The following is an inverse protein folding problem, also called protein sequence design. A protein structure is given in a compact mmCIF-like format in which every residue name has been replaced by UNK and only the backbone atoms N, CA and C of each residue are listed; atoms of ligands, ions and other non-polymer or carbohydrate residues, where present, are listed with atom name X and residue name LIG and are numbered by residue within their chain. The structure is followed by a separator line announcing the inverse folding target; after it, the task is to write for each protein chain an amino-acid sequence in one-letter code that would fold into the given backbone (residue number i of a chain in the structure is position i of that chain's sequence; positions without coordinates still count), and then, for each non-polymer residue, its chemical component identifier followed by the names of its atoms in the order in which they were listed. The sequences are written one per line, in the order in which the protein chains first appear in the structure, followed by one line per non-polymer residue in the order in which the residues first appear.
data_IF_213544738761
#
_entry.id   IF_213544738761
#
_cell.length_a   1.000
_cell.length_b   1.000
_cell.length_c   1.000
_cell.angle_alpha   90.00
_cell.angle_beta   90.00
_cell.angle_gamma   90.00
#
_symmetry.space_group_name_H-M   'P 1'
#
loop_
_entity.id
_entity.type
_entity.pdbx_description
1 polymer ?
#
# COMPACT_ATOMS: atom_id res chain seq x y z
N UNK A 1 29.98 3.70 -17.40
CA UNK A 1 30.36 4.74 -17.39
C UNK A 1 28.92 6.01 -17.19
N UNK A 2 28.99 6.21 -15.80
CA UNK A 2 27.83 6.92 -15.17
C UNK A 2 27.32 8.07 -16.06
N UNK A 3 25.99 8.45 -16.21
CA UNK A 3 25.43 9.23 -17.24
C UNK A 3 26.04 10.94 -16.50
N UNK A 4 26.84 11.39 -17.85
CA UNK A 4 27.39 12.75 -17.13
C UNK A 4 25.98 13.60 -17.11
N UNK A 5 26.27 14.08 -15.39
CA UNK A 5 25.39 14.79 -14.65
C UNK A 5 25.09 16.20 -15.59
N UNK A 6 25.48 16.76 -16.33
CA UNK A 6 25.51 18.01 -16.88
C UNK A 6 24.31 17.99 -18.05
N UNK A 7 23.53 16.77 -18.16
CA UNK A 7 22.35 17.03 -18.66
C UNK A 7 21.30 17.58 -17.47
N UNK A 8 21.63 18.20 -16.40
CA UNK A 8 20.30 18.34 -16.05
C UNK A 8 19.16 19.10 -16.79
N UNK A 9 18.25 18.70 -16.99
CA UNK A 9 17.16 19.08 -17.52
C UNK A 9 16.88 20.00 -16.21
N UNK A 10 16.75 20.81 -15.66
CA UNK A 10 16.22 21.65 -14.77
C UNK A 10 15.52 21.86 -14.56
N UNK A 11 14.31 20.34 -14.41
CA UNK A 11 13.32 20.24 -14.26
C UNK A 11 12.34 21.09 -13.03
N UNK A 12 13.03 21.27 -12.45
CA UNK A 12 12.41 22.15 -11.04
C UNK A 12 11.93 23.91 -11.57
N UNK A 13 13.38 24.47 -12.15
CA UNK A 13 12.88 25.97 -12.62
C UNK A 13 11.18 25.96 -13.61
N UNK A 14 11.31 24.68 -14.45
CA UNK A 14 10.68 25.09 -15.62
C UNK A 14 8.73 25.37 -14.42
N UNK A 15 8.42 24.35 -13.23
CA UNK A 15 7.15 24.42 -12.73
C UNK A 15 7.23 25.33 -11.34
N UNK A 16 8.26 25.79 -11.09
CA UNK A 16 8.23 26.47 -9.83
C UNK A 16 7.09 27.80 -10.69
N UNK A 17 6.07 28.21 -9.33
CA UNK A 17 4.99 29.15 -9.66
C UNK A 17 4.29 28.79 -10.54
N UNK A 18 4.04 27.49 -10.98
CA UNK A 18 2.61 27.20 -11.77
C UNK A 18 1.61 27.05 -10.97
N UNK A 19 1.62 26.51 -9.69
CA UNK A 19 0.53 26.29 -8.95
C UNK A 19 0.30 24.88 -8.76
N UNK A 20 1.31 24.02 -9.61
CA UNK A 20 1.11 23.02 -9.56
C UNK A 20 1.80 21.60 -8.13
N UNK A 21 1.32 20.58 -7.92
CA UNK A 21 1.77 19.66 -7.39
C UNK A 21 2.95 18.86 -8.30
N UNK A 22 3.95 17.88 -8.11
CA UNK A 22 5.13 17.42 -8.28
C UNK A 22 4.89 15.98 -7.84
N UNK A 23 4.25 15.14 -8.56
CA UNK A 23 4.22 14.09 -8.03
C UNK A 23 5.24 13.55 -8.42
N UNK A 24 6.73 12.98 -7.87
CA UNK A 24 7.75 11.90 -8.48
C UNK A 24 7.85 10.66 -7.77
N UNK A 25 7.75 9.90 -8.38
CA UNK A 25 7.41 8.33 -8.32
C UNK A 25 7.71 7.24 -9.38
N UNK A 26 7.51 6.08 -9.08
CA UNK A 26 7.81 5.41 -10.29
C UNK A 26 6.82 4.54 -10.60
N UNK A 27 6.44 3.91 -11.68
CA UNK A 27 5.33 2.96 -12.12
C UNK A 27 5.62 1.87 -11.24
N UNK A 28 6.54 1.34 -11.16
CA UNK A 28 7.23 -0.09 -10.18
C UNK A 28 6.77 -0.01 -9.01
N UNK A 29 6.32 1.38 -8.69
CA UNK A 29 6.04 1.37 -6.86
C UNK A 29 4.27 1.91 -6.95
N UNK A 30 3.88 0.56 -5.64
CA UNK A 30 2.39 0.68 -5.55
C UNK A 30 1.97 1.99 -5.21
N UNK A 31 2.93 2.78 -4.34
CA UNK A 31 2.66 3.87 -3.34
C UNK A 31 2.39 5.02 -4.07
N UNK A 32 3.69 4.49 -5.52
CA UNK A 32 3.62 5.97 -6.20
C UNK A 32 2.15 6.07 -6.71
N UNK A 33 1.64 4.84 -7.88
CA UNK A 33 0.50 4.79 -8.14
C UNK A 33 -1.16 4.73 -7.60
N UNK A 34 -0.90 4.71 -5.99
CA UNK A 34 -2.06 5.08 -5.13
C UNK A 34 -2.13 6.68 -4.96
N UNK A 35 -1.02 7.73 -4.75
CA UNK A 35 -0.96 8.74 -4.91
C UNK A 35 -1.01 9.17 -6.23
N UNK A 36 -1.01 8.78 -7.21
CA UNK A 36 -1.19 8.65 -8.53
C UNK A 36 -2.79 9.48 -8.71
N UNK A 37 -3.30 8.11 -8.21
CA UNK A 37 -5.28 8.13 -7.97
C UNK A 37 -5.59 8.85 -7.59
N UNK A 38 -5.08 9.18 -6.19
CA UNK A 38 -5.43 9.88 -5.15
C UNK A 38 -5.87 11.39 -5.66
N UNK A 39 -4.80 11.92 -6.44
CA UNK A 39 -4.73 13.50 -7.13
C UNK A 39 -5.70 13.58 -7.57
N UNK A 40 -5.77 12.28 -8.95
CA UNK A 40 -6.61 12.13 -9.88
C UNK A 40 -8.00 12.12 -9.81
N UNK A 41 -8.02 11.36 -8.59
CA UNK A 41 -9.31 10.95 -8.12
C UNK A 41 -10.37 12.42 -7.40
N UNK A 42 -9.12 13.38 -6.69
CA UNK A 42 -9.89 14.38 -5.87
C UNK A 42 -9.27 15.67 -6.52
N UNK A 43 -8.83 15.39 -8.28
CA UNK A 43 -9.00 16.50 -9.79
C UNK A 43 -7.73 17.63 -8.88
N UNK A 44 -6.91 17.35 -8.00
CA UNK A 44 -5.70 18.27 -7.48
C UNK A 44 -4.91 18.37 -8.78
N UNK A 45 -4.73 19.48 -8.97
CA UNK A 45 -3.30 19.60 -10.64
C UNK A 45 -2.39 18.89 -10.19
N UNK A 46 -1.63 18.23 -10.99
CA UNK A 46 0.00 17.81 -10.75
C UNK A 46 0.90 17.41 -11.77
N UNK A 47 1.75 17.79 -11.80
CA UNK A 47 3.10 17.12 -12.64
C UNK A 47 3.39 15.18 -12.25
N UNK A 48 2.97 14.81 -13.07
CA UNK A 48 3.99 13.01 -12.92
C UNK A 48 5.56 13.18 -13.49
N UNK A 49 6.35 12.85 -12.53
CA UNK A 49 7.69 12.68 -12.91
C UNK A 49 8.07 11.44 -11.88
N UNK A 50 8.06 11.01 -13.23
CA UNK A 50 8.27 9.05 -13.15
C UNK A 50 10.02 8.88 -13.13
N UNK A 51 10.43 7.41 -12.81
CA UNK A 51 11.82 7.20 -12.87
C UNK A 51 12.53 7.72 -12.52
N UNK A 52 13.99 7.88 -12.93
CA UNK A 52 14.98 8.82 -12.25
C UNK A 52 14.59 9.58 -11.56
N UNK A 53 13.79 10.90 -12.05
CA UNK A 53 13.26 11.99 -11.07
C UNK A 53 12.57 11.35 -9.43
N UNK A 54 11.76 10.52 -9.65
CA UNK A 54 11.34 10.25 -8.45
C UNK A 54 12.69 9.45 -7.54
N UNK A 55 13.42 8.29 -8.16
CA UNK A 55 14.49 8.18 -7.36
C UNK A 55 15.09 9.29 -6.50
N UNK A 56 16.01 10.19 -7.30
CA UNK A 56 16.07 11.45 -7.05
C UNK A 56 15.87 12.07 -6.01
N UNK A 57 14.63 12.14 -6.13
CA UNK A 57 13.77 13.07 -5.26
C UNK A 57 13.79 12.10 -3.47
N UNK A 58 13.42 10.61 -3.73
CA UNK A 58 13.89 9.59 -2.44
C UNK A 58 15.08 9.70 -1.81
N UNK A 59 16.20 10.18 -2.67
CA UNK A 59 17.60 10.26 -2.11
C UNK A 59 17.79 11.41 -1.05
N UNK A 60 16.58 12.55 -1.50
CA UNK A 60 16.91 13.80 -0.50
C UNK A 60 16.10 13.47 0.46
N UNK A 61 15.09 12.59 1.12
CA UNK A 61 14.07 12.22 1.94
C UNK A 61 14.72 11.53 3.12
N UNK A 62 14.17 12.13 4.55
CA UNK A 62 14.87 10.59 4.99
C UNK A 62 14.07 9.67 5.41
N UNK A 63 13.27 9.44 5.06
CA UNK A 63 12.68 7.84 4.51
C UNK A 63 12.69 7.94 2.71
N UNK A 64 13.74 7.29 2.39
CA UNK A 64 14.35 7.59 1.13
C UNK A 64 13.22 6.26 0.25
N UNK A 65 12.12 6.64 0.12
CA UNK A 65 11.49 6.07 -0.16
C UNK A 65 10.32 7.08 -1.46
N UNK A 66 9.83 5.65 -2.55
CA UNK A 66 8.93 7.14 -3.29
C UNK A 66 7.04 6.66 -2.54
N UNK A 67 6.51 7.37 -3.03
CA UNK A 67 6.75 8.70 -3.74
C UNK A 67 6.89 9.68 -2.87
N UNK A 68 6.98 11.17 -4.07
CA UNK A 68 7.75 12.19 -3.07
C UNK A 68 6.75 12.97 -3.66
N UNK A 69 5.86 13.82 -2.94
CA UNK A 69 5.19 14.82 -3.56
C UNK A 69 6.09 16.56 -3.02
N UNK A 70 6.06 17.09 -4.39
CA UNK A 70 6.87 18.22 -3.82
C UNK A 70 5.00 19.21 -4.26
N UNK A 71 4.90 20.78 -3.44
CA UNK A 71 4.07 21.59 -3.11
C UNK A 71 4.32 22.24 -4.02
N UNK A 72 2.94 23.18 -4.61
CA UNK A 72 3.39 24.15 -5.28
C UNK A 72 4.32 25.47 -4.68
N UNK A 73 4.37 25.28 -3.31
CA UNK A 73 5.35 25.76 -2.45
C UNK A 73 7.03 25.33 -2.30
N UNK A 74 7.18 24.28 -3.05
CA UNK A 74 8.19 23.93 -2.98
C UNK A 74 8.53 22.87 -2.03
N UNK A 75 7.65 22.67 -0.72
CA UNK A 75 8.08 21.60 0.05
C UNK A 75 7.43 19.81 -0.44
N UNK A 76 8.96 19.51 0.32
CA UNK A 76 8.77 18.16 -0.49
C UNK A 76 8.34 16.83 1.22
N UNK A 77 7.25 16.15 0.52
CA UNK A 77 6.69 14.97 1.91
C UNK A 77 6.74 13.57 0.61
N UNK A 78 6.42 12.82 2.05
CA UNK A 78 6.78 11.28 1.37
C UNK A 78 5.62 10.72 2.69
N UNK A 79 5.16 9.41 2.31
CA UNK A 79 4.26 8.21 3.28
C UNK A 79 2.93 8.95 2.59
N UNK A 80 2.47 8.06 1.70
CA UNK A 80 1.29 8.11 1.42
C UNK A 80 0.17 8.18 1.96
N UNK A 81 0.49 7.18 2.83
CA UNK A 81 -1.32 7.62 4.41
C UNK A 81 -0.86 8.96 4.56
N UNK A 82 -0.08 9.44 5.00
CA UNK A 82 0.34 10.71 5.50
C UNK A 82 -0.13 11.96 4.81
N UNK A 83 0.04 11.87 3.47
CA UNK A 83 -0.64 12.47 2.46
C UNK A 83 -1.16 12.82 2.00
N UNK A 84 -2.23 11.36 1.80
CA UNK A 84 -3.24 11.53 1.99
C UNK A 84 -4.34 12.23 3.42
N UNK A 85 -3.44 11.94 4.35
CA UNK A 85 -4.48 12.86 5.43
C UNK A 85 -3.70 14.27 5.56
N UNK A 86 -2.76 14.91 4.96
CA UNK A 86 -2.45 16.58 4.75
C UNK A 86 -3.49 16.82 3.51
N UNK A 87 -3.32 15.99 2.32
CA UNK A 87 -4.09 16.25 1.22
C UNK A 87 -5.23 16.57 1.56
N UNK A 88 -6.27 16.04 2.49
CA UNK A 88 -7.65 15.98 2.89
C UNK A 88 -7.48 17.26 4.07
N UNK A 89 -7.07 18.12 4.74
CA UNK A 89 -6.92 19.08 5.38
C UNK A 89 -6.48 20.32 4.56
N UNK A 90 -5.85 20.03 3.51
CA UNK A 90 -4.89 21.17 2.78
C UNK A 90 -6.13 21.60 1.27
N UNK A 91 -6.80 20.54 1.10
CA UNK A 91 -8.15 20.35 0.38
C UNK A 91 -9.29 19.80 0.60
N UNK A 92 -10.21 20.92 1.51
CA UNK A 92 -11.03 19.96 2.21
C UNK A 92 -12.23 20.35 0.83
N UNK A 93 -13.14 18.86 0.56
CA UNK A 93 -13.97 19.21 -0.29
C UNK A 93 -14.62 17.70 -0.21
N UNK A 94 -15.60 17.96 -1.39
CA UNK A 94 -16.21 16.95 -1.48
C UNK A 94 -15.85 15.57 -2.10
N UNK A 95 -14.66 15.80 -2.91
CA UNK A 95 -14.07 14.10 -3.36
C UNK A 95 -13.20 13.74 -2.22
N UNK A 96 -13.66 14.15 -0.96
CA UNK A 96 -12.54 13.00 0.42
C UNK A 96 -12.51 12.01 0.30
N UNK A 97 -11.48 11.24 0.62
CA UNK A 97 -11.23 9.81 0.32
C UNK A 97 -11.38 8.92 2.05
N UNK A 98 -12.10 10.11 3.08
CA UNK A 98 -11.79 9.77 4.17
C UNK A 98 -14.08 9.81 4.24
N UNK A 99 -14.32 8.47 5.11
CA UNK A 99 -15.72 8.03 5.20
C UNK A 99 -16.14 9.00 6.19
N UNK A 100 -17.50 9.74 6.43
CA UNK A 100 -17.80 10.36 7.19
C UNK A 100 -18.24 9.39 8.54
N UNK A 101 -18.97 8.51 8.11
CA UNK A 101 -19.27 7.85 9.37
C UNK A 101 -17.91 6.97 10.14
N UNK A 102 -17.80 7.34 11.44
CA UNK A 102 -16.41 7.53 12.67
C UNK A 102 -16.09 5.72 12.19
N UNK A 103 -16.89 4.33 12.27
CA UNK A 103 -16.79 3.31 12.12
C UNK A 103 -16.22 2.95 10.56
N UNK A 104 -16.86 2.93 9.74
CA UNK A 104 -16.51 2.71 8.37
C UNK A 104 -14.83 3.67 8.27
N UNK A 105 -14.82 5.06 8.72
CA UNK A 105 -13.36 5.76 8.34
C UNK A 105 -12.42 4.89 9.14
N UNK A 106 -12.89 4.35 10.40
CA UNK A 106 -11.94 3.40 11.06
C UNK A 106 -11.90 2.15 10.35
N UNK A 107 -12.80 1.15 9.64
CA UNK A 107 -11.91 0.13 9.21
C UNK A 107 -11.18 0.65 7.59
N UNK A 108 -11.57 1.96 6.43
CA UNK A 108 -10.86 1.86 6.20
C UNK A 108 -9.34 2.42 6.62
N UNK A 109 -9.17 3.16 7.75
CA UNK A 109 -7.62 3.37 7.96
C UNK A 109 -6.96 1.90 8.33
N UNK A 110 -7.72 0.75 8.83
CA UNK A 110 -7.44 -0.26 9.15
C UNK A 110 -6.99 -1.19 8.19
N UNK A 111 -7.84 -1.41 6.95
CA UNK A 111 -7.94 -1.90 5.56
C UNK A 111 -6.87 -1.22 4.62
N UNK A 112 -6.17 0.14 4.70
CA UNK A 112 -5.72 1.15 4.28
C UNK A 112 -4.38 0.29 4.32
N UNK A 113 -3.98 0.84 5.98
CA UNK A 113 -2.68 0.16 6.02
C UNK A 113 -2.36 -1.89 6.01
N UNK A 114 -3.39 -2.74 6.11
CA UNK A 114 -3.04 -3.60 5.74
C UNK A 114 -2.98 -3.85 4.05
N UNK A 115 -3.65 -3.14 3.61
CA UNK A 115 -2.63 -3.13 2.38
C UNK A 115 -1.53 -3.04 1.71
N UNK A 116 -1.44 -1.63 2.64
CA UNK A 116 0.17 -1.41 2.61
C UNK A 116 1.29 -1.52 3.25
N UNK A 117 0.67 -2.49 3.84
CA UNK A 117 1.59 -3.21 4.56
C UNK A 117 1.80 -5.01 4.97
N UNK A 118 0.89 -5.20 4.38
CA UNK A 118 0.72 -7.02 3.92
C UNK A 118 0.60 -7.26 3.07
N UNK A 119 -0.61 -6.83 2.50
CA UNK A 119 -0.46 -7.10 0.44
C UNK A 119 0.32 -6.94 -0.04
N UNK A 120 1.35 -5.86 0.46
CA UNK A 120 2.69 -5.11 -0.19
C UNK A 120 3.39 -6.74 -0.32
N UNK A 121 3.52 -7.23 0.38
CA UNK A 121 4.48 -8.58 0.94
C UNK A 121 4.01 -9.79 -0.10
N UNK A 122 2.64 -9.86 -0.90
CA UNK A 122 2.63 -10.34 -2.17
C UNK A 122 3.05 -9.85 -3.29
N UNK A 123 2.69 -8.80 -3.47
CA UNK A 123 3.46 -8.13 -4.32
C UNK A 123 4.73 -7.88 -4.07
N UNK A 124 5.25 -8.06 -3.38
CA UNK A 124 6.76 -8.20 -3.52
C UNK A 124 7.10 -9.37 -3.92
N UNK A 125 6.76 -10.86 -3.08
CA UNK A 125 7.11 -12.13 -3.39
C UNK A 125 6.44 -12.64 -4.99
N UNK A 126 5.54 -12.20 -5.12
CA UNK A 126 5.07 -12.50 -7.12
C UNK A 126 5.92 -11.74 -7.78
N UNK A 127 6.84 -10.91 -7.43
CA UNK A 127 7.51 -10.05 -8.30
C UNK A 127 8.88 -10.87 -7.85
N UNK A 128 9.10 -10.68 -7.02
CA UNK A 128 10.94 -11.12 -6.85
C UNK A 128 11.11 -12.69 -6.44
N UNK A 129 10.16 -13.74 -6.71
CA UNK A 129 9.82 -15.23 -5.82
C UNK A 129 10.08 -16.30 -7.04
N UNK A 130 9.76 -15.79 -8.47
CA UNK A 130 9.82 -16.06 -9.51
C UNK A 130 10.86 -15.79 -10.86
N UNK A 131 11.51 -16.64 -11.68
CA UNK A 131 12.27 -16.41 -12.84
C UNK A 131 11.68 -15.40 -13.67
N UNK A 132 10.46 -15.48 -14.44
CA UNK A 132 9.86 -15.00 -15.20
C UNK A 132 9.16 -13.40 -14.78
N UNK A 133 8.46 -13.05 -13.26
CA UNK A 133 8.90 -12.18 -12.97
C UNK A 133 9.64 -11.19 -12.25
N UNK A 134 11.02 -11.81 -12.06
CA UNK A 134 12.23 -11.16 -11.68
C UNK A 134 12.58 -10.76 -13.14
N UNK A 135 12.94 -11.81 -14.41
CA UNK A 135 13.31 -10.76 -15.13
C UNK A 135 12.58 -9.65 -16.16
N UNK A 136 11.35 -10.08 -16.14
CA UNK A 136 10.50 -8.77 -17.02
C UNK A 136 10.95 -7.53 -15.78
N UNK A 137 10.48 -7.53 -14.41
CA UNK A 137 10.30 -6.52 -13.59
C UNK A 137 11.99 -5.87 -13.37
N UNK A 138 12.97 -6.52 -13.25
CA UNK A 138 14.22 -6.18 -13.13
C UNK A 138 14.57 -4.86 -14.47
N UNK A 139 14.17 -5.71 -15.69
CA UNK A 139 14.33 -4.91 -17.01
C UNK A 139 13.58 -3.18 -17.30
N UNK A 140 11.99 -3.55 -16.77
CA UNK A 140 11.17 -2.27 -16.30
C UNK A 140 11.77 -1.52 -15.33
N UNK A 141 12.16 -1.65 -14.04
CA UNK A 141 12.49 -0.62 -13.55
C UNK A 141 14.17 -0.38 -14.14
N UNK A 142 14.52 -0.80 -14.47
CA UNK A 142 15.84 -0.29 -15.12
C UNK A 142 15.84 0.48 -16.49
N UNK A 143 14.58 0.01 -17.06
CA UNK A 143 14.43 1.05 -18.47
C UNK A 143 14.14 2.42 -17.68
N UNK A 144 13.17 2.09 -16.72
CA UNK A 144 12.29 3.57 -16.08
C UNK A 144 13.56 4.76 -15.85
N UNK A 145 14.33 3.77 -14.93
CA UNK A 145 15.91 4.57 -14.09
C UNK A 145 16.66 5.30 -15.16
N UNK A 146 16.47 4.47 -16.46
CA UNK A 146 17.48 4.63 -17.45
C UNK A 146 17.47 5.00 -18.66
N UNK A 147 15.90 5.58 -19.34
CA UNK A 147 15.36 5.70 -20.09
C UNK A 147 16.16 6.66 -21.39
N UNK A 148 16.33 6.20 -22.27
CA UNK A 148 17.59 6.83 -23.23
C UNK A 148 19.12 6.75 -23.32
N UNK A 149 19.39 5.64 -21.74
CA UNK A 149 21.10 5.35 -21.14
C UNK A 149 21.38 4.09 -22.47
N UNK A 150 20.86 3.93 -23.35
CA UNK A 150 21.35 2.31 -24.30
C UNK A 150 20.91 1.44 -23.78
N UNK A 151 20.50 -0.09 -24.50
CA UNK A 151 20.05 -1.49 -24.41
C UNK A 151 21.25 -1.90 -23.10
N UNK A 152 22.47 -2.02 -23.76
CA UNK A 152 23.13 -2.17 -22.34
C UNK A 152 23.79 -2.00 -21.37
N UNK A 153 23.70 -0.70 -20.94
CA UNK A 153 23.22 0.02 -20.21
C UNK A 153 22.04 -0.66 -18.82
N UNK A 154 20.92 -0.82 -19.36
CA UNK A 154 19.59 -0.90 -18.82
C UNK A 154 19.78 -2.57 -18.79
N UNK A 155 20.17 -3.66 -19.58
CA UNK A 155 20.72 -5.19 -18.97
C UNK A 155 21.85 -5.02 -17.64
N UNK A 156 22.41 -4.41 -17.78
CA UNK A 156 23.49 -4.21 -16.69
C UNK A 156 22.81 -3.57 -15.47
N UNK A 157 22.10 -2.38 -15.20
CA UNK A 157 21.26 -2.14 -14.25
C UNK A 157 20.05 -3.20 -13.60
N UNK A 158 19.72 -3.64 -14.93
CA UNK A 158 18.25 -4.74 -14.29
C UNK A 158 19.03 -6.13 -13.78
N UNK A 159 20.47 -6.77 -13.79
CA UNK A 159 21.46 -7.57 -13.03
C UNK A 159 21.48 -7.40 -11.73
N UNK A 160 21.76 -5.55 -11.62
CA UNK A 160 22.21 -5.48 -10.05
C UNK A 160 20.88 -5.09 -9.53
N UNK A 161 19.61 -4.53 -9.70
CA UNK A 161 18.69 -4.23 -9.27
C UNK A 161 17.47 -6.21 -9.04
N UNK A 162 17.56 -7.01 -9.88
CA UNK A 162 17.39 -8.02 -9.49
C UNK A 162 17.89 -8.57 -8.62
N UNK A 163 19.22 -8.68 -8.35
CA UNK A 163 20.20 -9.72 -7.83
C UNK A 163 19.52 -8.72 -6.43
N UNK A 164 19.84 -7.57 -5.89
CA UNK A 164 19.55 -7.21 -4.97
C UNK A 164 18.18 -7.03 -4.28
N UNK A 165 17.65 -7.02 -5.18
CA UNK A 165 15.29 -7.32 -4.58
C UNK A 165 15.39 -8.63 -4.06
N UNK A 166 16.10 -9.82 -5.27
CA UNK A 166 15.72 -11.26 -4.44
C UNK A 166 16.40 -11.64 -3.19
N UNK A 167 18.20 -10.92 -3.06
CA UNK A 167 18.23 -10.79 -2.09
C UNK A 167 18.15 -10.19 -0.57
N UNK A 168 17.37 -9.26 -0.73
CA UNK A 168 16.18 -9.30 0.62
C UNK A 168 14.86 -9.57 0.50
N UNK A 169 14.59 -10.60 0.15
CA UNK A 169 12.98 -11.08 0.34
C UNK A 169 13.12 -11.88 2.15
N UNK A 170 14.05 -11.84 2.57
CA UNK A 170 13.61 -12.34 4.01
C UNK A 170 13.96 -11.29 4.69
N UNK A 171 14.46 -10.07 4.54
CA UNK A 171 14.60 -9.07 5.25
C UNK A 171 12.97 -8.47 5.17
N UNK A 172 12.22 -8.51 4.49
CA UNK A 172 11.10 -7.90 3.99
C UNK A 172 10.12 -8.92 4.47
N UNK A 173 10.34 -10.32 4.88
CA UNK A 173 9.54 -11.25 5.51
C UNK A 173 8.72 -12.27 4.69
N UNK A 174 8.93 -12.53 3.53
CA UNK A 174 8.90 -12.93 2.51
C UNK A 174 9.62 -14.10 1.67
N UNK A 175 10.56 -14.44 2.72
CA UNK A 175 11.42 -16.13 2.63
C UNK A 175 10.62 -17.18 1.79
N UNK A 176 10.98 -18.03 2.08
CA UNK A 176 10.78 -19.49 1.53
C UNK A 176 9.51 -20.01 2.14
N UNK A 177 9.85 -19.93 3.76
CA UNK A 177 8.61 -20.24 4.63
C UNK A 177 7.37 -19.53 4.75
N UNK A 178 7.26 -18.16 4.44
CA UNK A 178 6.15 -17.37 4.45
C UNK A 178 5.36 -17.32 3.14
N UNK A 179 5.99 -17.99 2.03
CA UNK A 179 5.67 -17.88 0.28
C UNK A 179 4.22 -18.81 0.69
N UNK A 180 3.68 -19.58 0.78
CA UNK A 180 2.65 -20.56 1.10
C UNK A 180 1.10 -19.85 1.73
N UNK A 181 1.90 -18.58 2.85
CA UNK A 181 0.95 -18.29 3.42
C UNK A 181 0.65 -17.03 2.74
N UNK A 182 1.36 -16.04 2.70
CA UNK A 182 1.13 -14.52 1.72
C UNK A 182 0.66 -15.12 0.34
N UNK A 183 0.90 -16.22 -0.45
CA UNK A 183 0.17 -16.78 -1.86
C UNK A 183 -1.63 -16.70 -1.19
N UNK A 184 -1.69 -18.15 0.03
CA UNK A 184 -2.98 -18.05 0.60
C UNK A 184 -3.70 -16.78 0.81
N UNK A 185 -3.30 -16.36 1.65
CA UNK A 185 -3.69 -14.84 2.35
C UNK A 185 -4.15 -13.97 0.86
N UNK A 186 -3.24 -13.13 -0.15
CA UNK A 186 -3.83 -12.58 -1.43
C UNK A 186 -4.68 -13.23 -2.16
N UNK A 187 -4.88 -14.47 -2.11
CA UNK A 187 -5.69 -15.01 -3.07
C UNK A 187 -7.05 -15.12 -2.78
N UNK A 188 -7.27 -14.89 -1.28
CA UNK A 188 -8.70 -14.66 -0.63
C UNK A 188 -9.14 -13.32 -0.45
N UNK A 189 -7.78 -12.53 -0.06
CA UNK A 189 -8.44 -10.96 -0.59
C UNK A 189 -8.37 -10.83 -1.89
N UNK A 190 -7.95 -11.42 -2.55
CA UNK A 190 -8.31 -11.08 -3.89
C UNK A 190 -9.94 -11.50 -4.44
N UNK A 191 -10.45 -12.54 -3.97
CA UNK A 191 -11.33 -13.20 -4.05
C UNK A 191 -12.17 -12.85 -3.48
N UNK A 192 -12.39 -11.53 -2.50
CA UNK A 192 -13.19 -10.99 -1.43
C UNK A 192 -13.49 -9.68 -2.56
N UNK A 193 -12.47 -9.02 -2.90
CA UNK A 193 -12.32 -7.65 -3.52
C UNK A 193 -13.39 -8.12 -4.74
N UNK A 194 -12.66 -9.09 -5.61
CA UNK A 194 -13.69 -9.21 -6.95
C UNK A 194 -14.87 -9.48 -6.67
N UNK A 195 -15.46 -10.28 -5.42
CA UNK A 195 -17.00 -10.30 -5.35
C UNK A 195 -17.60 -8.84 -5.00
N UNK A 196 -16.94 -8.06 -4.13
CA UNK A 196 -17.43 -6.68 -3.88
C UNK A 196 -17.24 -5.68 -4.94
N UNK A 197 -16.39 -5.03 -5.50
CA UNK A 197 -16.22 -4.73 -6.87
C UNK A 197 -17.06 -5.09 -7.99
N UNK A 198 -18.06 -5.58 -8.04
CA UNK A 198 -19.02 -6.21 -9.27
C UNK A 198 -20.58 -5.70 -7.89
N UNK A 199 -20.53 -5.82 -6.79
CA UNK A 199 -21.48 -5.74 -6.16
C UNK A 199 -22.19 -4.14 -5.49
N UNK A 200 -20.54 -3.09 -5.26
CA UNK A 200 -20.64 -1.97 -4.85
C UNK A 200 -19.43 -1.14 -5.19
N UNK A 201 -18.87 -1.40 -6.75
CA UNK A 201 -17.87 -0.89 -6.81
C UNK A 201 -16.71 -0.19 -6.33
N UNK A 202 -16.66 -0.29 -5.03
CA UNK A 202 -15.88 -0.17 -3.94
C UNK A 202 -15.69 -0.66 -2.50
N UNK A 203 -15.32 -0.74 -1.45
CA UNK A 203 -15.22 -1.24 -0.18
C UNK A 203 -16.38 -0.77 0.65
N UNK A 204 -16.44 0.61 0.36
CA UNK A 204 -17.40 1.08 1.51
C UNK A 204 -18.78 1.82 0.83
N UNK A 205 -18.93 1.56 -0.89
CA UNK A 205 -20.42 1.21 -1.40
C UNK A 205 -20.03 2.14 -2.72
N UNK A 206 -20.74 3.08 -3.43
CA UNK A 206 -20.51 3.71 -4.66
C UNK A 206 -18.85 5.01 -4.81
N UNK A 207 -18.42 5.08 -3.87
CA UNK A 207 -17.34 5.87 -3.76
C UNK A 207 -15.85 5.56 -2.92
N UNK A 208 -15.10 5.57 -3.46
CA UNK A 208 -13.88 5.26 -3.05
C UNK A 208 -13.22 5.38 -1.83
N UNK A 209 -12.84 4.75 -1.14
CA UNK A 209 -12.03 5.52 0.24
C UNK A 209 -10.53 5.44 0.39
N UNK A 210 -9.66 5.65 1.45
CA UNK A 210 -8.17 5.44 1.12
C UNK A 210 -7.58 4.26 1.09
N UNK A 211 -8.78 3.18 1.72
CA UNK A 211 -8.34 1.90 1.53
C UNK A 211 -8.50 1.23 0.14
N UNK A 212 -9.26 1.81 -0.28
CA UNK A 212 -9.45 1.84 -1.97
C UNK A 212 -8.54 1.75 -2.53
N UNK A 213 -7.58 2.86 -2.80
CA UNK A 213 -6.69 3.18 -2.97
C UNK A 213 -5.51 2.50 -2.65
N UNK A 214 -5.36 2.21 -1.42
CA UNK A 214 -4.26 0.93 -1.29
C UNK A 214 -4.54 -0.27 -2.00
N UNK A 215 -5.50 -0.94 -1.77
CA UNK A 215 -5.37 -1.72 -2.52
C UNK A 215 -5.34 -1.43 -3.93
N UNK A 216 -5.72 -1.00 -4.86
CA UNK A 216 -5.62 -0.39 -5.75
C UNK A 216 -4.16 -0.11 -6.21
N UNK A 217 -2.84 0.13 -5.54
CA UNK A 217 -1.71 0.42 -5.53
C UNK A 217 -0.96 -0.86 -5.56
N UNK A 218 -1.24 -1.24 -4.79
CA UNK A 218 -0.28 -2.81 -4.48
C UNK A 218 -1.39 -4.14 -5.85
N UNK A 219 -2.38 -3.49 -5.94
CA UNK A 219 -3.25 -4.59 -7.02
C UNK A 219 -2.49 -4.17 -8.48
N UNK A 220 -2.46 -2.74 -8.89
CA UNK A 220 -1.56 -2.30 -10.54
C UNK A 220 -0.56 -3.20 -10.18
N UNK A 221 0.46 -3.85 -9.08
CA UNK A 221 1.83 -4.59 -9.35
C UNK A 221 1.21 -5.73 -9.83
N UNK A 222 0.58 -6.36 -9.07
CA UNK A 222 0.01 -7.76 -9.04
C UNK A 222 -0.59 -7.69 -10.74
N UNK A 223 -1.62 -6.76 -11.46
CA UNK A 223 -2.03 -6.38 -12.24
C UNK A 223 -0.97 -7.05 -13.42
N UNK A 224 0.26 -6.29 -13.16
CA UNK A 224 1.69 -5.92 -14.36
C UNK A 224 2.56 -6.91 -14.49
N UNK A 225 2.78 -7.50 -13.21
CA UNK A 225 3.83 -8.68 -13.27
C UNK A 225 3.47 -10.16 -14.13
N UNK A 226 4.13 -10.83 -14.55
CA UNK A 226 3.34 -12.16 -15.26
C UNK A 226 2.82 -13.19 -14.47
N UNK A 227 3.54 -13.48 -13.72
CA UNK A 227 2.11 -14.88 -13.09
C UNK A 227 1.14 -14.52 -11.86
N UNK A 228 1.41 -13.02 -11.46
CA UNK A 228 0.01 -12.85 -10.57
C UNK A 228 -1.02 -12.15 -11.50
N UNK A 229 -0.53 -11.52 -12.68
CA UNK A 229 -1.26 -10.94 -13.86
C UNK A 229 -2.21 -12.23 -14.69
N UNK A 230 -1.46 -13.45 -14.44
CA UNK A 230 -2.30 -14.68 -15.49
C UNK A 230 -3.15 -14.62 -14.24
N UNK A 231 -3.07 -15.02 -12.94
CA UNK A 231 -3.78 -15.59 -11.81
C UNK A 231 -5.28 -14.48 -12.27
N UNK A 232 -4.27 -13.60 -11.90
CA UNK A 232 -5.55 -12.27 -11.47
C UNK A 232 -6.84 -11.92 -13.25
N UNK A 233 -6.46 -12.61 -14.26
CA UNK A 233 -7.24 -12.65 -15.20
C UNK A 233 -7.97 -14.26 -15.59
N UNK A 234 -7.77 -15.09 -15.08
CA UNK A 234 -8.11 -16.10 -14.76
C UNK A 234 -9.52 -16.28 -13.69
N UNK A 235 -8.94 -15.92 -12.59
CA UNK A 235 -9.64 -16.48 -11.26
C UNK A 235 -10.59 -14.86 -10.94
N UNK A 236 -9.96 -13.55 -11.18
CA UNK A 236 -10.24 -12.38 -10.61
C UNK A 236 -10.82 -11.06 -11.69
N UNK A 237 -11.61 -11.78 -12.98
CA UNK A 237 -11.58 -11.06 -13.55
C UNK A 237 -12.38 -9.85 -13.72
N UNK A 238 -12.98 -9.56 -12.35
CA UNK A 238 -13.78 -8.18 -12.33
C UNK A 238 -12.94 -7.03 -11.34
N UNK A 239 -11.89 -7.92 -10.77
CA UNK A 239 -10.97 -7.57 -9.94
C UNK A 239 -9.91 -6.55 -11.24
N UNK A 240 -9.44 -7.96 -12.01
CA UNK A 240 -8.14 -6.94 -12.54
C UNK A 240 -8.64 -5.87 -13.27
N UNK A 241 -10.00 -5.79 -14.33
CA UNK A 241 -10.58 -4.90 -14.54
C UNK A 241 -10.87 -3.45 -13.58
N UNK A 242 -11.88 -3.76 -12.21
CA UNK A 242 -11.82 -2.42 -11.49
C UNK A 242 -9.92 -2.00 -11.72
N UNK A 243 -8.95 -2.58 -11.10
CA UNK A 243 -7.68 -1.74 -11.42
C UNK A 243 -7.51 -0.92 -12.52
N UNK A 244 -7.98 -1.31 -13.51
CA UNK A 244 -7.42 -0.82 -15.07
C UNK A 244 -8.35 0.70 -14.83
N UNK A 245 -9.59 0.75 -14.34
CA UNK A 245 -10.47 1.80 -14.15
C UNK A 245 -10.03 2.68 -12.73
N UNK A 246 -9.40 2.03 -11.87
CA UNK A 246 -9.33 3.49 -10.74
C UNK A 246 -7.78 3.80 -10.94
N UNK A 247 -7.42 3.57 -12.34
CA UNK A 247 -6.44 3.87 -12.70
C UNK A 247 -6.30 6.24 -12.79
N UNK A 248 -8.12 5.59 -13.47
CA UNK A 248 -7.86 7.26 -13.69
C UNK A 248 -9.34 7.45 -12.66
N UNK A 249 -9.83 7.92 -11.82
CA UNK A 249 -11.45 7.89 -11.58
C UNK A 249 -11.44 9.49 -11.24
N UNK A 250 -10.89 10.78 -12.04
CA UNK A 250 -11.08 11.82 -12.52
C UNK A 250 -12.52 12.69 -13.14
N UNK A 251 -12.95 11.69 -14.03
CA UNK A 251 -14.24 11.87 -14.62
C UNK A 251 -15.64 10.71 -13.37
N UNK A 252 -15.03 10.69 -13.03
CA UNK A 252 -16.25 9.91 -11.86
C UNK A 252 -17.31 10.93 -11.34
N UNK A 253 -18.65 10.44 -11.43
CA UNK A 253 -19.66 10.86 -10.68
C UNK A 253 -19.24 10.50 -8.86
N UNK A 254 -19.19 11.54 -8.30
CA UNK A 254 -19.46 11.47 -6.73
C UNK A 254 -20.60 10.70 -5.96
N UNK A 255 -19.87 9.24 -5.70
CA UNK A 255 -20.73 8.54 -4.95
C UNK A 255 -21.10 8.54 -3.38
N UNK A 256 -21.77 7.75 -2.92
CA UNK A 256 -21.73 7.46 -1.34
C UNK A 256 -21.00 6.78 -1.13
N UNK A 257 -20.80 6.43 0.50
CA UNK A 257 -20.59 5.72 1.79
C UNK A 257 -21.79 4.80 1.78
N UNK A 258 -21.70 3.52 2.12
CA UNK A 258 -22.65 2.91 2.62
C UNK A 258 -22.25 2.91 4.64
N UNK A 259 -23.12 2.73 5.36
CA UNK A 259 -22.69 3.02 6.90
C UNK A 259 -22.43 1.57 6.99
N UNK A 260 -22.75 0.50 6.93
CA UNK A 260 -22.21 -1.04 6.98
C UNK A 260 -20.96 -1.44 6.91
N UNK A 261 -20.92 -1.74 8.41
CA UNK A 261 -19.12 -2.16 8.88
C UNK A 261 -19.89 -3.67 8.58
N UNK A 262 -20.70 -4.27 7.89
CA UNK A 262 -20.71 -6.00 8.36
C UNK A 262 -21.18 -6.81 7.12
N UNK A 263 -20.71 -6.23 6.12
CA UNK A 263 -20.56 -7.38 4.51
C UNK A 263 -19.65 -8.32 4.79
N UNK A 264 -20.44 -9.20 3.89
CA UNK A 264 -19.19 -11.04 3.80
C UNK A 264 -17.80 -10.33 3.27
N UNK A 265 -17.86 -9.15 2.09
CA UNK A 265 -16.35 -9.05 1.84
C UNK A 265 -15.84 -8.19 3.23
N UNK A 266 -15.86 -7.49 3.92
CA UNK A 266 -15.62 -6.92 5.09
C UNK A 266 -15.11 -7.68 6.26
N UNK A 267 -15.70 -8.32 6.52
CA UNK A 267 -15.28 -9.74 7.32
C UNK A 267 -14.64 -10.72 7.17
N UNK A 268 -14.58 -11.03 5.58
CA UNK A 268 -13.42 -12.15 5.17
C UNK A 268 -12.15 -11.05 5.32
N UNK A 269 -12.25 -9.36 4.63
CA UNK A 269 -11.04 -8.71 5.01
C UNK A 269 -10.54 -8.90 6.43
N UNK A 270 -11.65 -8.52 7.38
CA UNK A 270 -11.28 -8.65 8.84
C UNK A 270 -10.59 -9.77 9.36
N UNK A 271 -11.50 -11.05 9.18
CA UNK A 271 -10.31 -12.72 8.99
C UNK A 271 -8.76 -12.13 8.62
N UNK A 272 -8.75 -11.90 7.64
CA UNK A 272 -7.21 -11.57 7.08
C UNK A 272 -6.65 -10.92 7.74
N UNK A 273 -7.23 -9.56 8.27
CA UNK A 273 -5.98 -9.25 9.56
C UNK A 273 -5.90 -9.62 10.79
N UNK A 274 -6.82 -10.17 11.35
CA UNK A 274 -7.17 -11.06 12.66
C UNK A 274 -6.15 -11.96 12.57
N UNK A 275 -6.02 -12.94 11.80
CA UNK A 275 -4.75 -14.01 11.28
C UNK A 275 -3.65 -13.80 10.73
N UNK A 276 -3.50 -12.50 10.27
CA UNK A 276 -2.12 -12.50 9.51
C UNK A 276 -1.51 -11.40 9.74
N UNK A 277 -2.06 -10.12 9.57
CA UNK A 277 -1.53 -8.31 9.85
C UNK A 277 -1.62 -8.47 10.94
N UNK A 278 -2.76 -8.12 11.80
CA UNK A 278 -2.57 -7.95 13.61
C UNK A 278 -1.65 -8.79 14.43
N UNK A 279 -1.24 -10.06 13.93
CA UNK A 279 -0.43 -10.65 14.68
C UNK A 279 0.82 -10.27 14.55
N UNK A 280 1.60 -9.74 13.37
CA UNK A 280 2.71 -9.30 12.90
C UNK A 280 2.65 -8.25 13.62
N UNK A 281 2.12 -7.06 13.91
CA UNK A 281 2.29 -5.93 14.23
C UNK A 281 2.53 -5.92 15.54
N UNK A 282 1.38 -6.24 16.42
CA UNK A 282 1.34 -7.11 17.61
C UNK A 282 2.83 -7.92 18.33
N UNK A 283 3.32 -8.56 17.40
CA UNK A 283 4.34 -9.24 18.33
C UNK A 283 5.73 -8.51 17.25
N UNK A 284 6.01 -7.51 16.81
CA UNK A 284 6.57 -6.29 15.97
C UNK A 284 6.64 -5.52 16.93
N UNK A 285 5.53 -4.69 17.56
CA UNK A 285 5.61 -3.75 18.38
C UNK A 285 6.19 -3.97 19.88
N UNK A 286 6.04 -5.23 20.65
CA UNK A 286 6.34 -5.53 21.35
C UNK A 286 8.42 -6.27 21.37
N UNK A 287 8.56 -6.67 20.12
CA UNK A 287 10.03 -7.02 19.97
C UNK A 287 10.52 -5.59 19.94
N UNK A 288 10.24 -4.14 18.84
CA UNK A 288 10.63 -3.01 19.27
C UNK A 288 10.79 -2.43 20.07
N UNK A 289 10.18 -2.59 21.44
CA UNK A 289 9.90 -1.79 22.61
C UNK A 289 11.10 -2.70 23.69
N UNK A 290 11.15 -4.16 22.99
CA UNK A 290 12.10 -4.33 24.16
C UNK A 290 13.56 -4.35 23.36
N UNK A 291 13.52 -3.32 22.40
CA UNK A 291 15.05 -3.76 21.59
C UNK A 291 15.67 -5.02 20.69
N UNK A 292 14.53 -6.07 20.91
CA UNK A 292 15.10 -6.82 19.86
C UNK A 292 15.34 -6.73 18.50
N UNK A 293 16.03 -6.87 17.96
CA UNK A 293 16.79 -6.77 16.66
C UNK A 293 15.45 -8.00 15.50
N UNK A 294 14.93 -8.79 15.99
CA UNK A 294 14.08 -10.37 15.29
C UNK A 294 13.40 -10.23 16.19
N UNK A 295 11.67 -10.27 15.62
CA UNK A 295 10.38 -11.06 16.06
C UNK A 295 10.18 -12.55 15.42
N UNK A 296 9.74 -12.69 16.10
CA UNK A 296 8.58 -14.24 15.63
C UNK A 296 7.15 -14.13 15.85
N UNK A 297 6.33 -14.29 14.71
CA UNK A 297 4.82 -14.51 15.04
C UNK A 297 3.92 -15.59 14.14
N UNK A 298 2.67 -15.73 14.24
CA UNK A 298 1.93 -16.83 13.85
C UNK A 298 1.51 -16.06 12.76
N UNK A 299 1.07 -16.36 11.32
CA UNK A 299 0.12 -16.41 10.50
C UNK A 299 -0.03 -17.47 9.85
N UNK A 300 -1.25 -17.21 9.58
CA UNK A 300 -2.04 -18.66 9.24
C UNK A 300 -1.81 -20.54 9.65
N UNK A 301 -1.32 -20.20 10.82
CA UNK A 301 -0.80 -21.16 11.73
C UNK A 301 0.69 -21.83 11.68
N UNK A 302 1.13 -20.96 10.42
CA UNK A 302 2.56 -20.79 10.81
C UNK A 302 3.56 -19.99 11.70
N UNK A 303 4.12 -20.64 11.65
CA UNK A 303 5.24 -19.43 12.34
C UNK A 303 6.82 -19.22 11.68
N UNK A 304 6.16 -17.75 11.45
CA UNK A 304 6.79 -16.31 10.50
C UNK A 304 8.45 -15.46 11.64
N UNK A 305 9.43 -15.63 11.00
CA UNK A 305 10.22 -14.80 11.92
C UNK A 305 10.80 -13.33 10.46
N UNK A 306 11.32 -12.39 11.30
CA UNK A 306 11.77 -11.22 10.31
C UNK A 306 12.25 -10.52 11.15
N UNK A 307 12.98 -9.25 10.79
CA UNK A 307 13.57 -8.05 11.44
C UNK A 307 12.37 -7.48 11.76
N UNK A 308 12.93 -6.68 13.09
CA UNK A 308 12.06 -5.72 13.78
C UNK A 308 11.86 -4.02 12.51
N UNK A 309 11.02 -3.67 12.25
CA UNK A 309 10.35 -2.45 11.70
C UNK A 309 9.70 -1.77 12.82
N UNK A 310 10.37 -0.67 12.84
CA UNK A 310 9.86 0.63 13.80
C UNK A 310 8.59 1.44 13.19
N UNK A 311 8.50 1.17 11.74
CA UNK A 311 7.05 2.24 10.94
C UNK A 311 6.35 1.39 11.82
N UNK A 312 6.04 -0.20 11.01
CA UNK A 312 5.18 -1.34 11.43
C UNK A 312 4.33 -0.80 12.95
N UNK A 313 5.60 -0.75 14.10
CA UNK A 313 5.06 -0.33 15.30
C UNK A 313 4.33 0.83 15.32
N UNK A 314 4.64 1.91 14.56
CA UNK A 314 3.68 2.90 14.84
C UNK A 314 2.64 2.98 13.80
N UNK A 315 2.35 2.12 12.71
CA UNK A 315 1.45 1.84 12.31
C UNK A 315 0.18 1.24 13.14
N UNK A 316 0.55 0.26 14.41
CA UNK A 316 -0.78 -0.35 15.31
C UNK A 316 -0.83 0.93 16.51
N UNK A 317 0.28 1.48 16.58
CA UNK A 317 -0.04 2.52 17.66
C UNK A 317 -1.46 3.59 17.12
N UNK A 318 -1.45 4.10 15.72
CA UNK A 318 -2.13 4.89 15.32
C UNK A 318 -3.05 4.28 14.84
N UNK A 319 -3.17 2.93 15.27
CA UNK A 319 -4.58 2.10 14.49
C UNK A 319 -5.43 1.93 15.79
N UNK A 320 -4.64 1.31 17.16
CA UNK A 320 -4.87 1.31 18.24
C UNK A 320 -5.64 2.47 18.51
N UNK A 321 -4.88 3.71 18.56
CA UNK A 321 -5.65 5.23 18.98
C UNK A 321 -7.04 5.69 18.03
N UNK A 322 -6.66 5.18 16.96
CA UNK A 322 -7.90 5.58 16.43
C UNK A 322 -9.17 4.43 16.87
N UNK A 323 -8.81 3.39 16.82
CA UNK A 323 -10.07 2.29 17.74
C UNK A 323 -10.36 2.97 18.99
N UNK A 324 -9.46 3.41 19.80
CA UNK A 324 -9.57 3.97 21.18
C UNK A 324 -10.55 5.51 21.34
N UNK A 325 -10.12 6.32 20.49
CA UNK A 325 -11.09 7.15 19.88
C UNK A 325 -12.38 7.25 19.30
N UNK A 326 -12.83 6.22 19.32
CA UNK A 326 -14.05 5.57 18.82
C UNK A 326 -15.46 6.15 20.08
N UNK A 327 -16.35 6.84 19.14
CA UNK A 327 -17.55 6.56 20.59
C UNK A 327 -18.25 5.65 20.67
N UNK A 328 -19.16 5.47 22.09
CA UNK A 328 -19.29 4.59 22.28
C UNK A 328 -20.77 3.83 21.27
N UNK A 329 -21.32 4.63 20.78
CA UNK A 329 -21.85 4.35 19.19
C UNK A 329 -21.95 3.70 18.71
N UNK A 330 -20.56 4.00 17.62
CA UNK A 330 -19.78 3.17 17.27
C UNK A 330 -19.48 2.16 17.07
N UNK A 331 -18.68 1.94 18.72
CA UNK A 331 -17.91 1.14 19.00
C UNK A 331 -19.82 -0.32 18.98
N UNK A 332 -20.73 0.08 19.66
CA UNK A 332 -21.73 -0.81 19.91
C UNK A 332 -21.83 -1.52 18.38
N UNK A 333 -21.76 -0.83 17.19
CA UNK A 333 -21.51 -1.37 15.94
C UNK A 333 -20.89 -1.99 15.29
N UNK A 334 -19.63 -2.07 15.96
CA UNK A 334 -18.17 -2.19 15.21
C UNK A 334 -17.79 -3.36 16.08
N UNK A 335 -18.07 -3.21 17.55
CA UNK A 335 -17.29 -4.61 18.26
C UNK A 335 -17.76 -5.93 17.93
N UNK A 336 -18.78 -6.28 17.81
CA UNK A 336 -19.56 -7.70 17.00
C UNK A 336 -18.95 -8.12 16.02
N UNK A 337 -18.77 -7.10 15.00
CA UNK A 337 -17.62 -8.05 13.87
C UNK A 337 -16.17 -8.03 13.90
N UNK A 338 -15.82 -6.97 14.83
CA UNK A 338 -14.52 -6.91 15.28
C UNK A 338 -14.09 -8.23 16.40
N UNK A 339 -15.07 -8.65 17.13
CA UNK A 339 -15.15 -10.06 17.97
C UNK A 339 -15.08 -11.53 17.48
N UNK A 340 -16.37 -11.38 16.38
CA UNK A 340 -16.69 -12.54 15.45
C UNK A 340 -15.23 -13.05 14.42
N UNK A 341 -14.45 -11.62 13.65
CA UNK A 341 -13.66 -11.51 13.04
C UNK A 341 -12.21 -11.65 13.42
N UNK A 342 -12.00 -11.93 15.22
CA UNK A 342 -10.98 -11.90 15.63
C UNK A 342 -9.85 -10.70 15.81
N UNK A 343 -10.70 -9.56 15.23
CA UNK A 343 -9.46 -8.53 15.29
C UNK A 343 -9.56 -7.84 16.69
N UNK A 344 -10.89 -7.64 17.19
CA UNK A 344 -10.72 -6.97 18.78
C UNK A 344 -10.27 -7.15 19.85
N UNK A 345 -9.54 -8.27 19.74
CA UNK A 345 -8.27 -8.86 20.98
C UNK A 345 -7.34 -7.92 20.88
N UNK A 346 -7.04 -8.07 19.15
CA UNK A 346 -5.85 -7.65 19.17
C UNK A 346 -5.58 -6.05 19.12
N UNK A 347 -6.88 -5.41 18.80
CA UNK A 347 -6.84 -4.13 18.94
C UNK A 347 -7.01 -3.46 20.22
N UNK A 348 -7.90 -3.86 21.17
CA UNK A 348 -8.16 -3.76 22.47
C UNK A 348 -6.85 -3.50 23.06
N UNK A 349 -6.09 -4.63 23.47
CA UNK A 349 -4.90 -5.09 23.89
C UNK A 349 -4.21 -3.69 24.18
N UNK A 350 -4.10 -2.95 25.60
CA UNK A 350 -2.69 -2.27 25.87
C UNK A 350 -2.04 -2.89 26.47
N UNK A 351 -0.85 -2.51 25.38
CA UNK A 351 0.65 -3.14 25.33
C UNK A 351 1.15 -3.11 26.29
N UNK A 352 0.64 -3.36 28.06
CA UNK A 352 0.81 -3.85 29.04
C UNK A 352 0.44 -4.94 29.88
N UNK A 353 -0.05 -5.89 28.85
CA UNK A 353 -0.10 -7.72 29.27
C UNK A 353 0.39 -8.31 28.20
N UNK A 354 1.89 -8.58 28.37
CA UNK A 354 2.21 -10.05 27.36
C UNK A 354 1.30 -10.92 27.62
N UNK A 355 1.16 -11.79 26.45
CA UNK A 355 0.81 -12.81 26.04
C UNK A 355 0.98 -13.69 27.12
N UNK A 356 0.64 -14.41 27.71
CA UNK A 356 0.91 -15.71 28.79
C UNK A 356 0.34 -16.83 28.18
N UNK A 357 1.22 -17.88 28.01
CA UNK A 357 0.86 -19.31 27.49
C UNK A 357 0.39 -19.54 26.30
#
# INVERSE_FOLDING_TARGET
MVPNPAAEVNLHEDLAGTGLYQLKGAIGSPYSMKMRAVLRYRRIPFVWQGGLAGFIAAQAMKAKVVPVLVTPEGEAWNDSTRLIQQLEAWHPGTRSLVPTDPGVAFLSLLLEDMADEWLSRAMYLYRWARPVDQEQMSRWLAFDAMRGGGADAIVEQAVVWRDRQVGRRDLVGVGEAAQPVIEASAARIMSALNQRVVERGFLFGDRPSAADMAFYGQLTQLATDPTPQALMREHYPWLFRWVQITDDLSGDIEGQWDEDVDSPTLRALLVECATHYLPCLVANAAAVQQGQATFSYRAGGVELSQPTDRYQAKCLQVIRRAFADLDRETRARLDPVLIETGCYPLLASDGSKGVGA
#
